data_IF_240489153780
#
_entry.id   IF_240489153780
#
_cell.length_a   1.000
_cell.length_b   1.000
_cell.length_c   1.000
_cell.angle_alpha   90.00
_cell.angle_beta   90.00
_cell.angle_gamma   90.00
#
_symmetry.space_group_name_H-M   'P 1'
#
loop_
_entity.id
_entity.type
_entity.pdbx_description
1 polymer ?
#
# COMPACT_ATOMS: atom_id res chain seq x y z
N UNK A 1 32.74 -21.68 48.49
CA UNK A 1 31.09 -21.08 48.45
C UNK A 1 30.14 -20.77 47.69
N UNK A 2 28.94 -20.89 47.54
CA UNK A 2 28.55 -21.21 45.99
C UNK A 2 28.09 -19.31 46.46
N UNK A 3 28.79 -18.74 44.48
CA UNK A 3 28.30 -17.48 44.38
C UNK A 3 26.62 -17.23 44.15
N UNK A 4 25.48 -16.43 45.30
CA UNK A 4 24.44 -16.23 44.96
C UNK A 4 23.99 -15.27 43.78
N UNK A 5 23.39 -16.09 42.42
CA UNK A 5 22.72 -15.53 41.19
C UNK A 5 21.72 -14.66 42.17
N UNK A 6 22.26 -13.32 41.81
CA UNK A 6 21.00 -12.38 41.72
C UNK A 6 19.86 -12.47 41.09
N UNK A 7 18.87 -13.13 41.34
CA UNK A 7 17.43 -13.20 39.93
C UNK A 7 17.14 -12.09 39.72
N UNK A 8 17.76 -11.12 38.72
CA UNK A 8 17.38 -9.62 38.47
C UNK A 8 15.67 -10.08 38.29
N UNK A 9 15.29 -9.10 39.28
CA UNK A 9 14.00 -8.94 39.15
C UNK A 9 13.00 -8.62 37.29
N UNK A 10 12.88 -9.39 36.61
CA UNK A 10 11.94 -9.01 35.56
C UNK A 10 11.18 -7.60 35.67
N UNK A 11 11.22 -6.50 36.16
CA UNK A 11 10.40 -5.70 35.82
C UNK A 11 9.74 -5.58 34.29
N UNK A 12 8.56 -6.01 34.73
CA UNK A 12 7.45 -6.17 33.71
C UNK A 12 7.19 -4.58 33.24
N UNK A 13 7.77 -3.73 32.21
CA UNK A 13 7.30 -2.64 31.81
C UNK A 13 5.69 -2.85 31.16
N UNK A 14 4.80 -2.51 31.86
CA UNK A 14 3.44 -2.56 31.32
C UNK A 14 3.49 -0.71 30.49
N UNK A 15 3.01 -1.11 29.54
CA UNK A 15 2.78 0.24 28.33
C UNK A 15 1.21 -0.19 27.60
N UNK A 16 0.94 1.21 27.66
CA UNK A 16 -0.57 0.45 27.30
C UNK A 16 -0.73 0.35 25.32
N UNK A 17 -1.00 -0.89 24.97
CA UNK A 17 -1.28 -1.30 23.98
C UNK A 17 -2.84 -0.66 23.42
N UNK A 18 -2.47 -0.53 22.21
CA UNK A 18 -3.69 0.06 21.34
C UNK A 18 -4.55 -0.92 20.78
N UNK A 19 -5.54 -1.08 20.87
CA UNK A 19 -6.71 -2.53 20.33
C UNK A 19 -6.66 -1.56 19.25
N UNK A 20 -5.39 -2.65 17.98
CA UNK A 20 -5.47 -2.47 16.31
C UNK A 20 -6.57 -3.29 16.00
N UNK A 21 -7.85 -3.38 16.35
CA UNK A 21 -8.91 -3.85 15.79
C UNK A 21 -8.87 -3.83 14.23
N UNK A 22 -7.95 -5.37 13.05
CA UNK A 22 -7.99 -4.44 11.64
C UNK A 22 -6.36 -4.45 11.64
N UNK A 23 -5.51 -4.61 11.77
CA UNK A 23 -3.86 -4.38 12.04
C UNK A 23 -3.80 -4.29 10.27
N UNK A 24 -4.45 -3.30 9.85
CA UNK A 24 -4.07 -3.30 8.10
C UNK A 24 -2.44 -3.12 7.51
N UNK A 25 -1.36 -2.92 8.78
CA UNK A 25 -0.07 -2.56 8.30
C UNK A 25 0.58 -4.07 8.63
N UNK A 26 0.18 -5.43 9.48
CA UNK A 26 0.51 -6.59 9.59
C UNK A 26 1.20 -6.90 8.34
N UNK A 27 0.50 -7.00 7.33
CA UNK A 27 0.46 -7.60 6.02
C UNK A 27 1.09 -6.41 4.96
N UNK A 28 1.37 -5.14 5.58
CA UNK A 28 2.02 -4.24 4.43
C UNK A 28 2.58 -4.94 3.05
N UNK A 29 3.90 -5.25 3.69
CA UNK A 29 4.84 -5.42 2.70
C UNK A 29 4.17 -6.65 1.72
N UNK A 30 3.87 -7.75 2.40
CA UNK A 30 3.58 -8.32 1.05
C UNK A 30 2.49 -7.49 0.25
N UNK A 31 0.97 -7.04 0.99
CA UNK A 31 0.46 -6.20 -0.47
C UNK A 31 1.10 -5.19 -1.15
N UNK A 32 2.20 -4.65 -0.54
CA UNK A 32 3.04 -3.57 -1.55
C UNK A 32 3.75 -3.81 -2.53
N UNK A 33 4.27 -5.79 -2.31
CA UNK A 33 4.78 -6.29 -2.94
C UNK A 33 3.80 -6.50 -4.47
N UNK A 34 2.59 -7.57 -4.21
CA UNK A 34 1.85 -7.66 -5.04
C UNK A 34 1.33 -6.04 -5.89
N UNK A 35 1.41 -5.34 -4.98
CA UNK A 35 0.52 -4.19 -5.83
C UNK A 35 1.84 -3.30 -6.77
N UNK A 36 2.78 -3.52 -6.45
CA UNK A 36 3.93 -3.06 -7.02
C UNK A 36 3.81 -3.95 -8.80
N UNK A 37 3.94 -5.63 -8.07
CA UNK A 37 3.43 -6.30 -9.62
C UNK A 37 2.22 -6.23 -10.55
N UNK A 38 1.19 -6.08 -9.86
CA UNK A 38 -0.03 -6.09 -10.63
C UNK A 38 0.25 -4.57 -11.43
N UNK A 39 0.51 -3.37 -11.01
CA UNK A 39 0.21 -2.27 -11.51
C UNK A 39 1.62 -2.02 -12.50
N UNK A 40 2.71 -2.73 -12.03
CA UNK A 40 3.90 -2.45 -12.77
C UNK A 40 4.48 -1.08 -12.72
N UNK A 41 3.99 -0.82 -11.14
CA UNK A 41 4.35 0.47 -10.63
C UNK A 41 5.90 0.81 -10.14
N UNK A 42 6.85 1.99 -9.73
CA UNK A 42 7.44 2.06 -8.59
C UNK A 42 7.12 2.13 -7.14
N UNK A 43 7.57 1.21 -6.26
CA UNK A 43 7.48 1.85 -4.95
C UNK A 43 7.43 3.67 -4.79
N UNK A 44 8.49 4.42 -4.84
CA UNK A 44 8.12 5.98 -4.54
C UNK A 44 6.77 6.58 -5.31
N UNK A 45 6.36 5.64 -6.73
CA UNK A 45 5.46 6.09 -7.47
C UNK A 45 4.00 5.52 -6.52
N UNK A 46 3.95 4.43 -6.16
CA UNK A 46 3.20 3.84 -5.57
C UNK A 46 2.46 5.12 -4.38
N UNK A 47 3.76 5.10 -3.47
CA UNK A 47 3.77 6.04 -2.36
C UNK A 47 3.33 7.41 -2.59
N UNK A 48 3.80 8.37 -3.83
CA UNK A 48 2.67 9.29 -4.27
C UNK A 48 1.67 8.89 -4.70
N UNK A 49 1.11 8.17 -5.16
CA UNK A 49 -0.40 7.90 -5.32
C UNK A 49 -1.17 7.93 -3.98
N UNK A 50 -0.60 7.14 -3.59
CA UNK A 50 -1.49 7.01 -1.95
C UNK A 50 -1.44 8.74 -1.17
N UNK A 51 -0.74 9.27 -1.35
CA UNK A 51 -0.52 10.63 -1.13
C UNK A 51 -1.42 11.65 -1.79
N UNK A 52 -1.56 11.19 -3.34
CA UNK A 52 -2.71 11.90 -3.92
C UNK A 52 -4.07 11.77 -4.14
N UNK A 53 -4.22 10.25 -3.36
CA UNK A 53 -5.39 9.89 -3.14
C UNK A 53 -6.57 11.03 -2.21
N UNK A 54 -5.76 10.74 -1.31
CA UNK A 54 -6.39 12.12 -0.07
C UNK A 54 -6.74 13.70 -0.47
N UNK A 55 -6.19 14.10 -1.60
CA UNK A 55 -6.11 15.39 -1.86
C UNK A 55 -7.02 15.71 -2.78
N UNK A 56 -7.88 15.43 -3.52
CA UNK A 56 -8.33 15.19 -5.06
C UNK A 56 -7.81 15.93 -5.68
N UNK A 57 -8.16 17.52 -5.49
CA UNK A 57 -7.56 18.16 -7.03
C UNK A 57 -6.03 18.89 -6.03
N UNK A 58 -5.02 18.82 -7.23
CA UNK A 58 -3.84 19.64 -6.91
C UNK A 58 -2.96 20.27 -7.61
N UNK A 59 -2.64 21.27 -7.35
CA UNK A 59 -1.51 21.85 -8.72
C UNK A 59 0.01 20.88 -8.48
N UNK A 60 0.90 21.60 -9.49
CA UNK A 60 1.76 20.68 -9.93
C UNK A 60 3.27 21.20 -8.86
N UNK A 61 2.92 22.62 -7.79
CA UNK A 61 3.87 23.36 -6.92
C UNK A 61 3.15 21.79 -5.62
N UNK A 62 2.04 21.66 -5.53
CA UNK A 62 1.94 20.93 -4.29
C UNK A 62 2.03 19.33 -4.89
N UNK A 63 2.36 18.85 -5.60
CA UNK A 63 3.08 17.50 -6.21
C UNK A 63 4.96 17.37 -6.04
N UNK A 64 5.47 18.75 -5.79
CA UNK A 64 6.48 18.73 -6.08
C UNK A 64 7.18 18.86 -4.60
N UNK A 65 6.26 19.47 -4.13
CA UNK A 65 6.31 19.41 -2.52
C UNK A 65 6.23 18.07 -1.80
N UNK A 66 5.61 17.39 -1.81
CA UNK A 66 5.19 15.52 -1.69
C UNK A 66 6.50 15.34 -2.57
N UNK A 67 6.88 15.33 -3.30
CA UNK A 67 7.91 14.40 -4.13
C UNK A 67 9.58 14.91 -3.45
N UNK A 68 9.41 15.63 -2.32
CA UNK A 68 10.67 16.12 -2.02
C UNK A 68 10.56 15.37 -0.68
N UNK A 69 9.48 14.66 0.16
CA UNK A 69 9.26 14.01 1.07
C UNK A 69 10.11 12.30 0.67
N UNK A 70 9.40 11.67 -0.70
CA UNK A 70 10.13 11.06 -1.62
C UNK A 70 11.61 10.65 -1.21
N UNK A 71 11.86 9.66 -2.48
CA UNK A 71 13.12 10.08 -3.36
C UNK A 71 12.73 11.11 -4.74
N UNK A 72 13.64 12.03 -4.36
CA UNK A 72 13.31 13.59 -5.33
C UNK A 72 13.63 12.96 -7.03
N UNK A 73 12.52 12.75 -8.00
CA UNK A 73 12.58 12.37 -9.35
C UNK A 73 12.27 13.50 -9.79
N UNK A 74 12.49 14.56 -10.79
CA UNK A 74 12.14 15.09 -11.78
C UNK A 74 11.23 15.13 -12.79
N UNK A 75 11.01 13.88 -13.00
CA UNK A 75 10.34 13.14 -14.37
C UNK A 75 9.33 12.21 -13.59
N UNK A 76 9.47 12.24 -12.02
CA UNK A 76 8.35 11.39 -11.73
C UNK A 76 6.49 12.13 -12.02
N UNK A 77 6.37 13.02 -11.93
CA UNK A 77 5.12 13.89 -12.06
C UNK A 77 4.83 13.61 -14.06
N UNK A 78 5.72 13.84 -15.33
CA UNK A 78 5.45 13.60 -16.33
C UNK A 78 4.84 12.37 -16.61
N UNK A 79 6.20 11.24 -15.76
CA UNK A 79 5.67 9.82 -15.99
C UNK A 79 4.52 9.23 -15.27
N UNK A 80 4.07 9.92 -14.23
CA UNK A 80 3.25 9.64 -14.21
C UNK A 80 1.37 9.97 -14.64
N UNK A 81 1.56 11.54 -15.14
CA UNK A 81 1.05 11.89 -16.58
C UNK A 81 0.90 10.66 -17.98
N UNK A 82 2.34 10.40 -18.51
CA UNK A 82 2.55 9.32 -19.69
C UNK A 82 1.45 8.42 -19.08
N UNK A 83 1.65 7.85 -18.09
CA UNK A 83 1.05 6.52 -17.70
C UNK A 83 -0.33 6.66 -17.53
N UNK A 84 -0.92 7.88 -17.23
CA UNK A 84 -1.88 7.70 -17.29
C UNK A 84 -2.55 7.61 -15.73
N UNK A 85 -1.50 7.86 -14.83
CA UNK A 85 -2.07 7.65 -13.44
C UNK A 85 -2.69 8.97 -12.92
N UNK A 86 -2.21 10.25 -13.15
CA UNK A 86 -2.43 11.81 -12.52
C UNK A 86 -2.96 11.73 -13.95
N UNK A 87 -4.07 13.31 -14.09
CA UNK A 87 -5.23 13.85 -15.12
C UNK A 87 -5.06 15.00 -15.57
N UNK A 88 -4.66 16.00 -16.38
CA UNK A 88 -4.85 17.53 -16.43
C UNK A 88 -6.36 17.48 -16.07
N UNK A 89 -7.08 17.93 -14.62
CA UNK A 89 -8.53 18.38 -15.06
C UNK A 89 -8.42 19.57 -15.37
N UNK A 90 -7.95 20.63 -14.99
CA UNK A 90 -8.21 22.64 -15.56
C UNK A 90 -7.05 22.81 -16.56
N UNK A 91 -7.13 23.80 -17.42
CA UNK A 91 -5.49 23.71 -18.22
C UNK A 91 -5.38 25.34 -16.89
N UNK A 92 -4.45 25.58 -17.59
CA UNK A 92 -3.83 27.00 -17.33
C UNK A 92 -4.69 28.19 -17.44
N UNK A 93 -5.03 29.51 -17.55
CA UNK A 93 -5.40 30.49 -17.63
C UNK A 93 -4.91 31.59 -16.98
N UNK A 94 -5.20 32.77 -17.66
CA UNK A 94 -4.68 33.99 -16.81
C UNK A 94 -4.92 33.81 -15.68
N UNK A 95 -3.90 34.49 -14.82
CA UNK A 95 -4.47 34.31 -13.19
C UNK A 95 -4.34 32.91 -12.63
N UNK A 96 -4.76 31.82 -13.22
CA UNK A 96 -5.11 30.36 -12.70
C UNK A 96 -3.89 29.52 -13.31
N UNK A 97 -3.39 29.03 -12.00
CA UNK A 97 -2.72 27.90 -12.35
C UNK A 97 -3.54 26.68 -13.11
N UNK A 98 -2.85 25.67 -13.50
CA UNK A 98 -3.47 23.72 -14.21
C UNK A 98 -3.60 23.83 -12.60
N UNK A 99 -4.41 22.78 -12.70
CA UNK A 99 -5.16 21.54 -11.81
C UNK A 99 -5.11 20.50 -12.48
N UNK A 100 -4.43 19.39 -11.27
CA UNK A 100 -4.31 17.80 -11.57
C UNK A 100 -5.15 17.04 -10.72
N UNK A 101 -5.87 15.98 -10.97
CA UNK A 101 -6.22 15.08 -10.22
C UNK A 101 -5.66 13.26 -10.70
N UNK A 102 -6.17 12.11 -9.23
CA UNK A 102 -5.45 11.20 -10.09
C UNK A 102 -6.77 10.74 -10.93
N UNK A 103 -6.51 10.02 -11.93
CA UNK A 103 -7.17 9.52 -13.28
C UNK A 103 -8.19 8.32 -12.04
N UNK A 104 -9.52 7.70 -12.92
CA UNK A 104 -9.78 6.74 -12.70
C UNK A 104 -9.25 5.23 -12.36
N UNK A 105 -8.15 5.51 -13.38
CA UNK A 105 -6.94 4.08 -13.44
C UNK A 105 -6.38 4.11 -11.86
N UNK A 106 -6.02 5.80 -11.56
CA UNK A 106 -5.42 5.74 -9.88
C UNK A 106 -5.82 5.40 -9.19
N UNK A 107 -7.29 6.30 -8.99
CA UNK A 107 -7.91 6.10 -7.74
C UNK A 107 -8.52 4.66 -7.65
N UNK A 108 -9.34 3.88 -8.69
CA UNK A 108 -9.87 2.31 -9.14
C UNK A 108 -8.49 1.50 -8.27
N UNK A 109 -7.38 1.45 -8.73
CA UNK A 109 -5.69 0.87 -7.91
C UNK A 109 -5.49 1.12 -6.61
N UNK A 110 -5.83 2.24 -6.16
CA UNK A 110 -5.68 2.62 -4.12
C UNK A 110 -6.79 1.82 -3.47
N UNK A 111 -7.46 2.07 -4.46
CA UNK A 111 -9.14 2.00 -3.54
C UNK A 111 -8.61 0.25 -3.58
N UNK A 112 -8.34 -0.66 -4.32
CA UNK A 112 -8.50 -2.35 -4.43
C UNK A 112 -7.27 -2.35 -3.47
N UNK A 113 -5.98 -1.80 -3.08
CA UNK A 113 -5.45 -2.25 -2.74
C UNK A 113 -5.86 -1.63 -0.89
N UNK A 114 -7.03 -0.65 -0.57
CA UNK A 114 -7.35 -0.63 0.62
C UNK A 114 -8.32 -1.27 0.90
N UNK A 115 -8.96 -2.36 -0.12
CA UNK A 115 -9.97 -3.24 -0.15
C UNK A 115 -9.08 -4.32 0.47
N UNK A 116 -7.92 -4.79 0.10
CA UNK A 116 -7.29 -6.26 0.45
C UNK A 116 -6.26 -5.64 1.42
N UNK A 117 -6.21 -4.17 2.07
CA UNK A 117 -5.75 -4.28 3.59
C UNK A 117 -7.38 -4.27 4.72
N UNK A 118 -8.48 -4.13 3.84
CA UNK A 118 -9.32 -4.77 4.87
C UNK A 118 -9.30 -5.78 5.01
N UNK A 119 -9.06 -7.12 4.08
CA UNK A 119 -9.01 -8.45 4.11
C UNK A 119 -9.48 -8.96 2.85
N UNK A 120 -9.83 -8.02 1.54
CA UNK A 120 -10.03 -8.86 0.59
C UNK A 120 -8.94 -9.59 -0.17
N UNK A 121 -9.10 -10.57 -0.75
CA UNK A 121 -8.22 -11.32 -1.32
C UNK A 121 -7.50 -10.98 -2.43
N UNK A 122 -6.39 -10.69 -2.65
CA UNK A 122 -5.37 -10.51 -3.34
C UNK A 122 -5.20 -10.96 -4.80
N UNK A 123 -5.71 -10.52 -6.20
CA UNK A 123 -5.83 -11.40 -7.45
C UNK A 123 -4.56 -12.19 -7.97
N UNK A 124 -4.70 -13.64 -8.38
CA UNK A 124 -3.39 -14.01 -8.23
C UNK A 124 -2.93 -14.43 -10.11
N UNK A 125 -4.08 -13.33 -10.66
CA UNK A 125 -3.45 -12.99 -11.90
C UNK A 125 -2.66 -12.44 -12.27
N UNK A 126 -1.53 -11.76 -11.39
CA UNK A 126 -0.67 -10.64 -11.69
C UNK A 126 0.84 -11.53 -12.44
N UNK A 127 1.51 -10.42 -12.98
CA UNK A 127 2.88 -10.67 -13.64
C UNK A 127 3.60 -11.99 -12.52
N UNK A 128 3.57 -11.83 -11.55
CA UNK A 128 4.22 -12.62 -10.29
C UNK A 128 3.95 -14.16 -10.72
N UNK A 129 2.54 -14.36 -10.56
CA UNK A 129 1.78 -15.65 -10.98
C UNK A 129 1.97 -16.79 -12.16
N UNK A 130 2.50 -15.55 -13.05
CA UNK A 130 2.85 -16.07 -14.33
C UNK A 130 4.01 -16.63 -15.08
N UNK A 131 4.87 -15.97 -14.48
CA UNK A 131 6.37 -15.88 -14.57
C UNK A 131 7.37 -17.09 -13.90
N UNK A 132 8.33 -17.31 -14.65
CA UNK A 132 8.92 -18.42 -13.92
C UNK A 132 9.89 -17.90 -12.40
N UNK A 133 9.84 -19.22 -11.85
CA UNK A 133 10.01 -18.83 -10.22
C UNK A 133 11.18 -18.38 -9.98
N UNK A 134 11.58 -17.27 -9.67
CA UNK A 134 12.67 -16.44 -9.05
C UNK A 134 12.75 -16.82 -7.39
N UNK A 135 13.53 -17.86 -6.66
CA UNK A 135 13.22 -17.80 -5.17
C UNK A 135 12.23 -16.42 -4.49
N UNK A 136 12.66 -15.64 -4.42
CA UNK A 136 11.93 -14.31 -3.83
C UNK A 136 10.34 -14.11 -4.04
N UNK A 137 10.28 -14.53 -5.58
CA UNK A 137 8.81 -14.54 -6.35
C UNK A 137 8.18 -15.77 -5.58
N UNK A 138 9.05 -16.70 -5.59
CA UNK A 138 8.36 -18.20 -5.06
C UNK A 138 7.56 -18.06 -3.64
N UNK A 139 8.54 -17.38 -2.74
CA UNK A 139 8.49 -16.81 -1.44
C UNK A 139 6.78 -16.17 -1.45
N UNK A 140 6.99 -14.91 -1.97
CA UNK A 140 5.60 -14.02 -2.03
C UNK A 140 4.56 -14.73 -2.44
N UNK A 141 4.72 -15.38 -3.43
CA UNK A 141 3.51 -16.31 -4.14
C UNK A 141 2.79 -17.38 -2.76
N UNK A 142 3.42 -18.07 -2.11
CA UNK A 142 3.18 -18.89 -1.32
C UNK A 142 2.94 -17.98 -0.02
N UNK A 143 3.43 -16.99 0.38
CA UNK A 143 2.72 -16.39 1.20
C UNK A 143 1.59 -15.60 1.09
N UNK A 144 1.14 -14.70 -0.30
CA UNK A 144 0.01 -14.53 -0.85
C UNK A 144 -1.16 -15.39 -1.02
N UNK A 145 -0.96 -16.62 -1.40
CA UNK A 145 -1.70 -17.62 -1.35
C UNK A 145 -2.45 -18.16 0.00
N UNK A 146 -1.51 -18.55 1.17
CA UNK A 146 -1.69 -18.50 2.32
C UNK A 146 -2.56 -17.60 2.83
N UNK A 147 -2.35 -16.47 2.62
CA UNK A 147 -2.53 -14.75 3.17
C UNK A 147 -4.48 -14.48 2.71
N UNK A 148 -4.66 -15.46 1.10
CA UNK A 148 -5.80 -15.18 0.38
C UNK A 148 -6.37 -16.10 1.29
N UNK A 149 -6.39 -17.56 1.73
CA UNK A 149 -7.20 -18.57 2.01
C UNK A 149 -7.62 -18.34 3.40
N UNK A 150 -6.68 -17.88 4.52
CA UNK A 150 -6.65 -16.63 5.53
C UNK A 150 -8.01 -15.62 5.33
N UNK A 151 -7.83 -14.87 4.32
CA UNK A 151 -9.13 -13.66 4.12
C UNK A 151 -10.50 -14.34 3.87
N UNK A 152 -10.55 -15.51 3.19
CA UNK A 152 -11.46 -16.09 2.78
C UNK A 152 -12.34 -16.70 3.93
N UNK A 153 -11.13 -17.53 4.89
CA UNK A 153 -12.34 -18.36 6.11
C UNK A 153 -12.80 -17.52 6.92
N UNK A 154 -12.12 -16.27 7.30
CA UNK A 154 -12.31 -15.15 7.78
C UNK A 154 -13.42 -14.28 7.74
N UNK A 155 -13.82 -14.25 6.19
CA UNK A 155 -14.99 -13.64 5.65
C UNK A 155 -15.68 -14.07 5.73
N UNK A 156 -16.00 -15.89 5.48
CA UNK A 156 -17.12 -16.93 5.88
C UNK A 156 -17.72 -17.18 7.28
N UNK A 157 -16.54 -17.12 8.17
CA UNK A 157 -16.87 -17.18 9.91
C UNK A 157 -17.54 -15.52 10.20
N UNK A 158 -17.65 -14.43 9.64
CA UNK A 158 -18.18 -13.08 9.94
C UNK A 158 -19.73 -13.25 9.40
N UNK A 159 -19.75 -14.35 7.76
CA UNK A 159 -20.92 -13.96 7.53
C UNK A 159 -21.64 -15.51 8.45
N UNK A 160 -21.47 -15.67 8.84
CA UNK A 160 -22.46 -17.17 9.71
C UNK A 160 -22.46 -16.53 11.17
N UNK A 161 -21.80 -15.72 11.72
CA UNK A 161 -22.51 -15.20 12.74
C UNK A 161 -23.42 -13.84 12.67
N UNK A 162 -23.80 -13.31 11.68
CA UNK A 162 -24.67 -12.18 11.13
C UNK A 162 -26.02 -12.87 10.98
N UNK A 163 -26.56 -14.35 10.74
CA UNK A 163 -27.54 -14.77 10.68
C UNK A 163 -27.86 -15.39 11.96
#
# INVERSE_FOLDING_TARGET
MPRKINKLSKTVRQYNEIDISGDCMKYWRAIRYWALDKYQITSPDLDMLFFLYSEGLFHKSKFHEFDTIFNWDRKRFKRLLEDGWIVKWRDSAPGQTALYTMSFKGKKAINTIYKVMNGEPMGEQTPMFRTKKTYSKGVYRNFIKKLNKEFRESKQRRGTESQ
#
